data_IF_182669912748
#
_entry.id   IF_182669912748
#
_cell.length_a   1.000
_cell.length_b   1.000
_cell.length_c   1.000
_cell.angle_alpha   90.00
_cell.angle_beta   90.00
_cell.angle_gamma   90.00
#
_symmetry.space_group_name_H-M   'P 1'
#
loop_
_entity.id
_entity.type
_entity.pdbx_description
1 polymer ?
#
# COMPACT_ATOMS: atom_id res chain seq x y z
N UNK A 1 28.93 -58.52 -3.84
CA UNK A 1 27.53 -57.60 -3.55
C UNK A 1 26.66 -58.20 -4.52
N UNK A 2 25.16 -58.58 -3.96
CA UNK A 2 24.67 -59.52 -4.53
C UNK A 2 23.87 -58.91 -5.67
N UNK A 3 23.33 -59.04 -6.84
CA UNK A 3 22.74 -58.22 -7.90
C UNK A 3 21.10 -58.15 -7.75
N UNK A 4 20.90 -58.69 -6.36
CA UNK A 4 19.08 -58.45 -5.83
C UNK A 4 19.23 -57.18 -4.73
N UNK A 5 20.81 -57.11 -4.33
CA UNK A 5 20.64 -55.35 -3.23
C UNK A 5 20.88 -54.85 -3.88
N UNK A 6 21.28 -55.02 -5.02
CA UNK A 6 21.27 -53.28 -6.18
C UNK A 6 20.36 -52.80 -6.55
N UNK A 7 19.43 -53.55 -6.73
CA UNK A 7 18.03 -53.34 -7.32
C UNK A 7 17.19 -53.28 -6.47
N UNK A 8 17.23 -53.59 -5.35
CA UNK A 8 16.52 -52.87 -3.86
C UNK A 8 17.20 -51.80 -3.47
N UNK A 9 17.80 -51.40 -3.62
CA UNK A 9 18.72 -50.28 -3.41
C UNK A 9 18.46 -48.77 -4.42
N UNK A 10 18.32 -49.25 -5.65
CA UNK A 10 18.06 -48.33 -6.95
C UNK A 10 16.00 -48.15 -6.72
N UNK A 11 15.70 -49.28 -6.52
CA UNK A 11 14.00 -49.27 -6.13
C UNK A 11 13.95 -48.38 -5.33
N UNK A 12 14.49 -48.41 -3.86
CA UNK A 12 14.58 -47.40 -2.69
C UNK A 12 14.86 -46.15 -2.86
N UNK A 13 15.42 -45.76 -3.95
CA UNK A 13 16.07 -44.27 -4.10
C UNK A 13 15.43 -43.80 -5.19
N UNK A 14 14.31 -45.05 -6.02
CA UNK A 14 13.55 -44.44 -7.54
C UNK A 14 12.03 -43.97 -6.54
N UNK A 15 11.80 -44.72 -5.21
CA UNK A 15 10.54 -44.15 -4.34
C UNK A 15 10.89 -43.65 -3.64
N UNK A 16 12.14 -42.83 -3.39
CA UNK A 16 12.34 -41.61 -2.80
C UNK A 16 12.55 -40.37 -3.63
N UNK A 17 12.84 -40.06 -4.91
CA UNK A 17 12.66 -39.89 -6.17
C UNK A 17 11.29 -38.73 -6.29
N UNK A 18 10.53 -40.00 -6.32
CA UNK A 18 8.81 -40.34 -6.71
C UNK A 18 8.04 -39.63 -5.40
N UNK A 19 8.99 -39.43 -4.01
CA UNK A 19 7.66 -39.03 -3.12
C UNK A 19 8.15 -37.47 -2.39
N UNK A 20 9.74 -37.46 -2.77
CA UNK A 20 10.09 -36.28 -2.91
C UNK A 20 9.30 -34.80 -3.07
N UNK A 21 8.89 -34.99 -4.80
CA UNK A 21 8.36 -33.82 -5.61
C UNK A 21 6.66 -33.88 -4.79
N UNK A 22 6.65 -34.68 -4.27
CA UNK A 22 5.62 -34.68 -3.26
C UNK A 22 5.26 -33.85 -1.19
N UNK A 23 6.16 -34.24 -1.16
CA UNK A 23 6.65 -33.25 -0.01
C UNK A 23 6.82 -31.85 0.32
N UNK A 24 7.35 -31.72 -0.95
CA UNK A 24 7.57 -30.17 -0.87
C UNK A 24 5.95 -29.69 -1.48
N UNK A 25 4.98 -29.86 -1.14
CA UNK A 25 4.43 -29.19 -1.34
C UNK A 25 3.65 -28.35 0.02
N UNK A 26 4.17 -27.72 0.45
CA UNK A 26 3.66 -27.22 1.77
C UNK A 26 2.32 -26.29 1.23
N UNK A 27 1.29 -26.48 2.00
CA UNK A 27 -0.17 -25.60 1.81
C UNK A 27 0.16 -24.43 1.54
N UNK A 28 0.44 -23.96 0.97
CA UNK A 28 0.40 -22.05 1.06
C UNK A 28 -0.99 -22.01 0.96
N UNK A 29 -0.95 -21.31 2.06
CA UNK A 29 -2.76 -20.94 3.27
C UNK A 29 -2.79 -20.06 1.91
N UNK A 30 -3.89 -19.14 1.19
CA UNK A 30 -4.38 -18.05 0.03
C UNK A 30 -4.09 -17.44 1.09
N UNK A 31 -3.35 -15.82 0.85
CA UNK A 31 -3.22 -14.78 1.73
C UNK A 31 -3.93 -14.16 1.22
N UNK A 32 -5.63 -13.89 1.94
CA UNK A 32 -6.48 -12.75 1.63
C UNK A 32 -5.94 -11.82 1.53
N UNK A 33 -5.35 -11.40 2.04
CA UNK A 33 -4.19 -9.87 2.20
C UNK A 33 -3.40 -10.07 1.03
N UNK A 34 -2.89 -9.31 -0.22
CA UNK A 34 -2.23 -9.65 -0.88
C UNK A 34 -0.76 -8.87 -1.01
N UNK A 35 -0.37 -9.15 0.71
CA UNK A 35 0.75 -8.04 1.50
C UNK A 35 1.77 -8.91 2.29
N UNK A 36 2.90 -9.23 1.76
CA UNK A 36 3.60 -10.50 2.36
C UNK A 36 4.95 -9.65 3.29
N UNK A 37 4.86 -8.17 3.40
CA UNK A 37 5.56 -7.49 3.69
C UNK A 37 5.54 -6.19 4.60
N UNK A 38 5.15 -5.78 6.02
CA UNK A 38 4.70 -4.73 6.55
C UNK A 38 4.96 -3.51 5.91
N UNK A 39 5.84 -3.36 4.73
CA UNK A 39 5.86 -2.03 4.46
C UNK A 39 4.92 -1.92 3.53
N UNK A 40 4.31 -3.19 2.68
CA UNK A 40 3.07 -3.29 1.82
C UNK A 40 2.04 -3.12 2.49
N UNK A 41 1.91 -3.60 3.71
CA UNK A 41 0.81 -3.32 4.41
C UNK A 41 0.57 -1.97 4.88
N UNK A 42 1.55 -1.13 5.15
CA UNK A 42 1.69 0.39 5.66
C UNK A 42 1.24 0.98 3.99
N UNK A 43 1.89 0.78 3.22
CA UNK A 43 1.33 1.71 1.79
C UNK A 43 -0.26 1.36 1.55
N UNK A 44 -0.47 0.31 1.74
CA UNK A 44 -1.53 -0.04 1.13
C UNK A 44 -2.74 0.73 2.20
N UNK A 45 -2.34 0.86 3.28
CA UNK A 45 -3.06 1.87 4.10
C UNK A 45 -3.06 2.87 3.71
N UNK A 46 -1.92 3.65 3.52
CA UNK A 46 -1.98 5.11 3.21
C UNK A 46 -2.49 5.24 1.93
N UNK A 47 -2.44 4.58 1.03
CA UNK A 47 -3.16 4.59 -0.99
C UNK A 47 -4.59 4.71 0.00
N UNK A 48 -5.46 4.29 0.27
CA UNK A 48 -6.68 4.01 1.07
C UNK A 48 -6.97 5.25 1.58
N UNK A 49 -6.47 5.90 2.75
CA UNK A 49 -6.48 7.04 3.20
C UNK A 49 -5.77 8.54 2.20
N UNK A 50 -5.32 8.21 1.49
CA UNK A 50 -5.04 9.37 0.84
C UNK A 50 -6.04 9.36 -0.46
N UNK A 51 -6.54 8.39 -0.85
CA UNK A 51 -7.83 9.16 -1.86
C UNK A 51 -8.80 9.30 -1.16
N UNK A 52 -8.97 9.18 0.05
CA UNK A 52 -10.41 9.60 1.04
C UNK A 52 -9.78 11.22 1.38
N UNK A 53 -8.72 11.37 1.61
CA UNK A 53 -8.75 12.79 2.10
C UNK A 53 -8.42 13.87 1.26
N UNK A 54 -7.80 13.52 -0.77
CA UNK A 54 -8.09 13.96 -1.75
C UNK A 54 -9.52 14.10 -2.15
N UNK A 55 -10.18 13.25 -2.04
CA UNK A 55 -12.24 13.69 -1.89
C UNK A 55 -12.25 14.75 -1.16
N UNK A 56 -11.81 14.58 0.04
CA UNK A 56 -12.48 15.82 0.76
C UNK A 56 -11.36 17.49 0.45
N UNK A 57 -10.58 16.79 0.31
CA UNK A 57 -9.81 18.21 -0.07
C UNK A 57 -10.05 19.06 -1.29
N UNK A 58 -10.43 17.99 -2.65
CA UNK A 58 -11.70 18.50 -3.69
C UNK A 58 -12.87 19.46 -3.27
N UNK A 59 -13.48 18.61 -2.29
CA UNK A 59 -15.01 19.17 -1.74
C UNK A 59 -14.63 20.74 -0.95
N UNK A 60 -13.81 20.40 -0.16
CA UNK A 60 -12.95 21.96 0.54
C UNK A 60 -13.02 23.06 -0.23
N UNK A 61 -12.13 22.53 -1.61
CA UNK A 61 -11.64 23.48 -2.64
C UNK A 61 -13.08 23.92 -3.35
N UNK A 62 -14.07 23.48 -3.73
CA UNK A 62 -15.18 23.73 -4.12
C UNK A 62 -16.02 24.48 -3.21
N UNK A 63 -16.29 24.00 -2.05
CA UNK A 63 -16.38 25.56 -1.43
C UNK A 63 -16.28 26.34 -0.91
N UNK A 64 -14.68 26.39 -1.01
CA UNK A 64 -13.88 27.64 -0.83
C UNK A 64 -14.12 28.57 -2.18
N UNK A 65 -14.52 28.46 -3.11
CA UNK A 65 -13.90 28.68 -4.20
C UNK A 65 -15.20 29.26 -4.84
N UNK A 66 -16.66 28.60 -4.56
CA UNK A 66 -17.83 28.88 -4.28
C UNK A 66 -17.97 29.83 -3.66
N UNK A 67 -17.28 29.95 -2.39
CA UNK A 67 -17.95 31.07 -1.31
C UNK A 67 -17.25 32.49 -1.41
N UNK A 68 -15.82 32.31 -2.45
CA UNK A 68 -15.33 33.33 -2.92
C UNK A 68 -16.21 33.92 -3.92
N UNK A 69 -16.42 33.24 -5.20
CA UNK A 69 -17.35 33.83 -5.87
C UNK A 69 -19.03 34.47 -5.85
N UNK A 70 -19.34 34.30 -4.77
CA UNK A 70 -20.56 33.97 -4.08
C UNK A 70 -20.38 35.54 -2.66
N UNK A 71 -19.42 36.06 -2.51
CA UNK A 71 -19.83 36.55 -1.54
C UNK A 71 -19.70 38.06 -1.45
N UNK A 72 -20.09 38.55 -3.06
CA UNK A 72 -20.67 40.17 -3.53
C UNK A 72 -19.71 41.06 -3.29
N UNK A 73 -18.91 41.09 -3.05
CA UNK A 73 -17.79 42.21 -2.47
C UNK A 73 -17.57 42.10 -1.03
N UNK A 74 -18.19 41.28 -0.19
CA UNK A 74 -18.48 41.15 1.18
C UNK A 74 -16.47 41.01 1.66
N UNK A 75 -15.83 41.95 2.27
CA UNK A 75 -14.44 41.26 2.82
C UNK A 75 -14.18 40.43 3.43
N UNK A 76 -15.39 40.40 4.82
CA UNK A 76 -15.04 39.15 5.47
C UNK A 76 -15.31 37.88 4.60
N UNK A 77 -16.21 37.88 4.07
CA UNK A 77 -16.32 36.50 3.25
C UNK A 77 -15.54 35.87 2.50
N UNK A 78 -14.75 37.16 1.52
CA UNK A 78 -13.44 36.91 0.55
C UNK A 78 -12.91 36.46 1.39
N UNK A 79 -12.06 36.95 3.01
CA UNK A 79 -11.12 36.89 3.94
C UNK A 79 -11.24 35.47 3.98
N UNK A 80 -12.55 34.85 4.95
CA UNK A 80 -12.60 33.23 5.21
C UNK A 80 -12.49 32.79 3.67
N UNK A 81 -13.24 33.14 2.99
CA UNK A 81 -12.87 32.18 1.75
C UNK A 81 -11.16 31.63 0.97
N UNK A 82 -10.46 32.65 1.17
CA UNK A 82 -9.24 32.72 0.95
C UNK A 82 -8.74 31.54 1.67
N UNK A 83 -9.10 32.01 3.82
CA UNK A 83 -8.47 31.09 4.70
C UNK A 83 -8.80 29.80 4.22
N UNK A 84 -10.11 29.34 3.90
CA UNK A 84 -10.42 27.87 3.63
C UNK A 84 -9.72 27.77 1.94
N UNK A 85 -9.19 28.24 1.14
CA UNK A 85 -8.35 27.58 -0.18
C UNK A 85 -6.91 27.71 0.22
N UNK A 86 -5.94 28.44 1.39
CA UNK A 86 -5.21 28.20 2.01
C UNK A 86 -5.28 26.68 2.23
N UNK A 87 -5.85 26.78 3.96
CA UNK A 87 -6.06 25.70 4.15
C UNK A 87 -6.63 24.02 3.45
N UNK A 88 -7.18 24.40 2.34
CA UNK A 88 -7.14 23.18 1.89
C UNK A 88 -5.95 22.63 0.79
N UNK A 89 -5.50 24.09 0.21
CA UNK A 89 -3.91 23.80 -0.70
C UNK A 89 -2.69 23.10 0.67
N UNK A 90 -2.74 23.43 1.82
CA UNK A 90 -1.81 23.25 2.83
C UNK A 90 -1.83 21.02 3.00
N UNK A 91 -3.39 21.33 3.29
CA UNK A 91 -3.28 20.15 2.77
C UNK A 91 -3.38 19.36 2.18
N UNK A 92 -3.43 19.75 1.04
CA UNK A 92 -3.11 18.75 -0.50
C UNK A 92 -1.35 18.66 -0.61
N UNK A 93 -0.71 19.68 -0.12
CA UNK A 93 0.53 19.03 -0.01
C UNK A 93 0.95 18.44 1.59
N UNK A 94 0.43 18.09 2.30
CA UNK A 94 0.61 17.30 3.12
C UNK A 94 0.53 16.00 2.71
N UNK A 95 -0.69 15.55 1.92
CA UNK A 95 -0.80 14.40 1.57
C UNK A 95 0.09 14.02 0.25
N UNK A 96 0.30 14.89 -0.57
CA UNK A 96 1.64 14.17 -1.71
C UNK A 96 2.66 13.94 -0.86
N UNK A 97 3.42 15.21 0.06
CA UNK A 97 4.26 14.91 0.64
C UNK A 97 4.58 13.63 2.01
N UNK A 98 3.35 12.96 1.85
CA UNK A 98 3.03 11.46 2.74
C UNK A 98 3.39 10.73 2.81
N UNK A 99 2.94 10.77 1.25
CA UNK A 99 3.85 9.37 0.55
C UNK A 99 5.58 9.32 0.13
N UNK A 100 5.98 10.45 -0.06
CA UNK A 100 7.48 10.77 0.00
C UNK A 100 8.19 10.63 1.29
N UNK A 101 7.29 10.65 2.45
CA UNK A 101 7.66 10.89 3.58
C UNK A 101 8.01 8.96 4.46
N UNK A 102 6.88 8.94 3.64
CA UNK A 102 6.98 7.09 4.28
C UNK A 102 8.08 6.77 3.29
N UNK A 103 8.25 6.67 2.20
CA UNK A 103 9.38 5.67 1.28
C UNK A 103 10.18 6.32 1.34
N UNK A 104 11.12 8.02 2.57
CA UNK A 104 12.25 8.30 2.74
C UNK A 104 12.40 7.48 4.21
N UNK A 105 11.41 7.47 5.04
CA UNK A 105 11.67 6.43 6.62
C UNK A 105 12.23 5.07 5.82
N UNK A 106 11.75 4.38 5.01
CA UNK A 106 11.87 2.82 4.49
C UNK A 106 13.18 2.68 3.88
N UNK A 107 13.66 3.90 3.03
CA UNK A 107 15.14 4.26 2.30
C UNK A 107 16.28 4.03 3.48
N UNK A 108 16.02 4.79 4.85
CA UNK A 108 16.86 4.38 5.81
C UNK A 108 16.70 3.52 6.50
N UNK A 109 15.78 2.28 6.56
CA UNK A 109 15.96 1.16 6.97
C UNK A 109 16.81 0.18 6.35
N UNK A 110 15.97 0.12 5.04
CA UNK A 110 16.65 -1.09 3.99
C UNK A 110 17.78 -0.53 3.55
N UNK A 111 19.06 -0.14 4.33
CA UNK A 111 20.64 -0.39 4.46
C UNK A 111 21.41 -0.41 4.98
#
# INVERSE_FOLDING_TARGET
MNKKQTTLLALAGMALFIVFPFASHAAQLPNPLPVNDPESLALQILKIFLGFLALVALIMFIYGGFMMLTSAGNADRIKKAKNTLVWAAAGVIIILGSYSFLSFIFSLFTK
#
